data_IF_673985319502
#
_entry.id   IF_673985319502
#
_cell.length_a   1.000
_cell.length_b   1.000
_cell.length_c   1.000
_cell.angle_alpha   90.00
_cell.angle_beta   90.00
_cell.angle_gamma   90.00
#
_symmetry.space_group_name_H-M   'P 1'
#
loop_
_entity.id
_entity.type
_entity.pdbx_description
1 polymer ?
#
# COMPACT_ATOMS: atom_id res chain seq x y z
N UNK A 1 -52.62 38.44 -5.81
CA UNK A 1 -52.22 37.03 -6.65
C UNK A 1 -50.80 37.01 -6.31
N UNK A 2 -49.80 36.01 -5.89
CA UNK A 2 -48.43 35.73 -5.96
C UNK A 2 -48.68 34.42 -5.96
N UNK A 3 -48.42 33.50 -6.69
CA UNK A 3 -47.96 32.42 -7.07
C UNK A 3 -46.83 32.16 -7.06
N UNK A 4 -46.12 31.73 -5.53
CA UNK A 4 -44.55 31.13 -5.72
C UNK A 4 -44.81 29.57 -6.28
N UNK A 5 -43.89 29.99 -7.91
CA UNK A 5 -43.85 28.86 -8.38
C UNK A 5 -42.79 27.75 -7.65
N UNK A 6 -43.23 26.17 -7.52
CA UNK A 6 -42.17 25.49 -6.82
C UNK A 6 -40.64 25.26 -7.48
N UNK A 7 -40.02 25.52 -6.08
CA UNK A 7 -38.68 25.40 -6.77
C UNK A 7 -38.79 23.82 -7.08
N UNK A 8 -38.13 23.52 -8.49
CA UNK A 8 -37.63 22.02 -8.97
C UNK A 8 -36.54 21.54 -8.20
N UNK A 9 -37.50 19.99 -8.32
CA UNK A 9 -36.31 18.69 -7.47
C UNK A 9 -35.22 18.54 -8.33
N UNK A 10 -34.32 18.77 -7.45
CA UNK A 10 -33.26 18.56 -7.56
C UNK A 10 -32.86 16.92 -7.67
N UNK A 11 -32.54 16.51 -8.81
CA UNK A 11 -32.42 15.20 -9.49
C UNK A 11 -31.46 14.10 -8.73
N UNK A 12 -32.26 12.96 -8.49
CA UNK A 12 -31.20 12.02 -7.52
C UNK A 12 -30.20 11.54 -8.40
N UNK A 13 -29.69 12.02 -8.89
CA UNK A 13 -28.07 11.68 -9.14
C UNK A 13 -27.04 12.02 -7.78
N UNK A 14 -26.56 10.83 -7.22
CA UNK A 14 -25.24 10.80 -6.10
C UNK A 14 -24.21 11.92 -6.48
N UNK A 15 -24.69 12.74 -6.60
CA UNK A 15 -23.79 14.07 -7.10
C UNK A 15 -22.15 13.38 -6.31
N UNK A 16 -20.79 13.87 -7.44
CA UNK A 16 -19.48 13.30 -7.02
C UNK A 16 -19.36 13.65 -5.35
N UNK A 17 -19.66 15.21 -4.68
CA UNK A 17 -19.46 15.37 -3.13
C UNK A 17 -20.11 14.36 -2.40
N UNK A 18 -21.36 13.88 -2.91
CA UNK A 18 -21.70 12.63 -1.68
C UNK A 18 -21.69 11.63 -2.18
N UNK A 19 -20.47 11.33 -2.78
CA UNK A 19 -20.32 9.84 -3.33
C UNK A 19 -18.70 9.88 -2.35
N UNK A 20 -17.72 10.84 -2.66
CA UNK A 20 -16.85 11.40 -1.64
C UNK A 20 -17.03 11.23 -0.48
N UNK A 21 -18.43 11.58 0.34
CA UNK A 21 -18.48 11.85 1.73
C UNK A 21 -18.89 10.02 1.69
N UNK A 22 -19.57 9.03 1.01
CA UNK A 22 -19.52 7.97 1.62
C UNK A 22 -18.36 7.31 1.73
N UNK A 23 -17.21 7.18 0.70
CA UNK A 23 -16.06 6.93 0.56
C UNK A 23 -15.58 6.85 2.00
N UNK A 24 -15.20 8.46 2.20
CA UNK A 24 -14.58 8.49 3.58
C UNK A 24 -15.05 7.73 4.57
N UNK A 25 -16.37 7.51 4.87
CA UNK A 25 -17.34 7.11 5.97
C UNK A 25 -16.62 5.51 6.01
N UNK A 26 -16.61 5.15 4.80
CA UNK A 26 -16.24 4.16 4.65
C UNK A 26 -14.80 3.14 4.91
N UNK A 27 -14.00 4.37 4.22
CA UNK A 27 -12.26 4.58 4.39
C UNK A 27 -12.46 4.66 5.61
N UNK A 28 -13.41 5.04 6.62
CA UNK A 28 -13.16 5.48 8.62
C UNK A 28 -13.05 3.89 8.86
N UNK A 29 -13.93 2.90 8.13
CA UNK A 29 -14.16 1.70 8.78
C UNK A 29 -12.92 0.52 8.37
N UNK A 30 -12.12 1.00 7.84
CA UNK A 30 -10.86 0.32 7.41
C UNK A 30 -10.14 0.94 8.32
N UNK A 31 -9.33 -0.07 9.25
CA UNK A 31 -8.52 -0.25 10.70
C UNK A 31 -7.20 -0.31 9.75
N UNK A 32 -6.58 1.14 9.75
CA UNK A 32 -5.56 1.69 8.82
C UNK A 32 -4.58 1.37 10.01
N UNK A 33 -3.80 0.66 10.07
CA UNK A 33 -2.90 0.34 10.80
C UNK A 33 -2.45 0.96 11.53
N UNK A 34 -1.68 0.71 12.97
CA UNK A 34 -1.01 1.59 13.75
C UNK A 34 0.69 1.70 13.48
N UNK A 35 0.90 2.78 13.01
CA UNK A 35 2.58 3.09 12.38
C UNK A 35 3.43 2.21 13.17
N UNK A 36 3.31 2.37 14.50
CA UNK A 36 4.52 1.03 15.06
C UNK A 36 4.20 -0.49 14.93
N UNK A 37 3.27 -0.70 14.27
CA UNK A 37 2.82 -1.94 13.71
C UNK A 37 3.40 -2.41 12.51
N UNK A 38 3.15 -1.28 11.89
CA UNK A 38 3.98 -1.55 10.22
C UNK A 38 5.46 -1.47 10.64
N UNK A 39 5.91 -0.80 11.08
CA UNK A 39 7.30 -0.45 11.60
C UNK A 39 7.69 -1.98 12.11
N UNK A 40 7.24 -2.52 12.94
CA UNK A 40 7.82 -4.05 13.67
C UNK A 40 8.10 -5.16 12.25
N UNK A 41 6.81 -5.20 11.15
CA UNK A 41 6.66 -6.12 10.19
C UNK A 41 7.82 -5.71 9.14
N UNK A 42 8.62 -4.23 8.71
CA UNK A 42 8.88 -3.84 7.65
C UNK A 42 10.34 -3.96 8.68
N UNK A 43 10.77 -4.08 9.97
CA UNK A 43 11.43 -4.39 10.10
C UNK A 43 12.05 -6.08 10.02
N UNK A 44 11.33 -6.91 10.15
CA UNK A 44 11.29 -8.61 9.95
C UNK A 44 11.47 -8.37 8.72
N UNK A 45 10.75 -8.17 7.88
CA UNK A 45 11.04 -8.33 6.19
C UNK A 45 12.43 -7.66 5.90
N UNK A 46 12.93 -6.60 6.22
CA UNK A 46 14.43 -6.14 5.75
C UNK A 46 15.81 -6.80 6.18
N UNK A 47 15.22 -7.71 7.79
CA UNK A 47 15.92 -8.60 8.00
C UNK A 47 16.35 -9.84 7.30
N UNK A 48 14.94 -10.36 7.10
CA UNK A 48 15.03 -11.43 6.39
C UNK A 48 16.01 -11.22 4.95
N UNK A 49 15.15 -10.20 4.22
CA UNK A 49 15.86 -9.69 2.90
C UNK A 49 17.28 -9.76 3.07
N UNK A 50 17.84 -9.16 4.09
CA UNK A 50 18.93 -9.24 4.48
C UNK A 50 20.18 -9.95 4.44
N UNK A 51 19.60 -11.00 5.26
CA UNK A 51 20.25 -12.33 5.45
C UNK A 51 19.77 -12.81 4.08
N UNK A 52 18.68 -13.50 3.57
CA UNK A 52 18.73 -14.18 1.93
C UNK A 52 20.11 -13.19 1.13
N UNK A 53 20.12 -12.17 1.02
CA UNK A 53 20.92 -11.78 0.22
C UNK A 53 22.43 -11.85 0.33
N UNK A 54 22.63 -11.79 1.93
CA UNK A 54 23.89 -11.99 2.69
C UNK A 54 24.59 -13.61 2.04
N UNK A 55 23.66 -14.65 2.18
CA UNK A 55 23.43 -15.99 1.56
C UNK A 55 24.06 -16.11 0.28
N UNK A 56 23.26 -15.07 -0.62
CA UNK A 56 23.10 -15.37 -2.36
C UNK A 56 24.99 -14.66 -2.46
N UNK A 57 24.76 -13.34 -1.79
CA UNK A 57 26.72 -13.19 -1.86
C UNK A 57 27.47 -14.11 -1.39
N UNK A 58 27.76 -14.82 -0.54
CA UNK A 58 28.49 -15.49 0.37
C UNK A 58 28.55 -16.68 -0.70
N UNK A 59 27.51 -17.15 -1.00
CA UNK A 59 27.68 -18.18 -2.38
C UNK A 59 28.33 -17.68 -3.66
N UNK A 60 28.19 -16.69 -4.29
CA UNK A 60 28.08 -16.00 -5.71
C UNK A 60 29.62 -15.72 -5.85
N UNK A 61 29.80 -15.15 -4.48
CA UNK A 61 31.72 -14.65 -3.84
C UNK A 61 32.66 -16.08 -4.07
N UNK A 62 31.90 -17.47 -3.53
CA UNK A 62 32.34 -18.53 -3.29
C UNK A 62 32.52 -19.13 -4.40
N UNK A 63 31.60 -19.52 -5.51
CA UNK A 63 31.72 -19.62 -6.64
C UNK A 63 32.64 -19.01 -8.01
N UNK A 64 32.44 -18.23 -7.65
CA UNK A 64 32.99 -16.88 -8.35
C UNK A 64 34.34 -16.99 -8.08
N UNK A 65 35.28 -17.44 -6.94
CA UNK A 65 36.31 -17.65 -6.92
C UNK A 65 36.87 -18.84 -7.23
N UNK A 66 35.67 -20.34 -6.95
CA UNK A 66 36.40 -21.15 -7.27
C UNK A 66 36.18 -21.54 -8.75
N UNK A 67 35.15 -21.16 -9.73
CA UNK A 67 35.20 -20.83 -11.06
C UNK A 67 36.48 -20.63 -11.45
N UNK A 68 36.87 -19.37 -11.23
CA UNK A 68 38.33 -18.89 -11.55
C UNK A 68 39.47 -19.67 -11.32
N UNK A 69 39.82 -20.66 -10.26
CA UNK A 69 40.33 -21.38 -9.95
C UNK A 69 40.18 -22.74 -11.19
N UNK A 70 39.04 -23.69 -11.32
CA UNK A 70 39.11 -24.32 -12.23
C UNK A 70 38.84 -24.40 -13.03
N UNK A 71 38.79 -22.72 -14.05
CA UNK A 71 39.46 -22.68 -15.68
C UNK A 71 40.46 -21.68 -15.88
N UNK A 72 40.92 -21.15 -14.56
CA UNK A 72 42.79 -20.76 -14.76
C UNK A 72 44.16 -22.18 -14.65
#
# INVERSE_FOLDING_TARGET
ARTKATRGHDEARTTPPQYLREVRAEMRKVAWPSWPEVRKYSIVVLVTVAVVAALIFGLDSGFGKLSSWLYG
#
